data_IF_525733629177
#
_entry.id   IF_525733629177
#
_cell.length_a   1.000
_cell.length_b   1.000
_cell.length_c   1.000
_cell.angle_alpha   90.00
_cell.angle_beta   90.00
_cell.angle_gamma   90.00
#
_symmetry.space_group_name_H-M   'P 1'
#
loop_
_entity.id
_entity.type
_entity.pdbx_description
1 polymer ?
#
# COMPACT_ATOMS: atom_id res chain seq x y z
N UNK A 1 -19.02 25.97 -15.60
CA UNK A 1 -18.61 24.27 -15.72
C UNK A 1 -19.89 23.63 -14.75
N UNK A 2 -20.21 22.63 -15.47
CA UNK A 2 -21.67 21.67 -14.63
C UNK A 2 -20.85 20.67 -13.85
N UNK A 3 -21.90 19.78 -13.07
CA UNK A 3 -21.33 18.78 -12.48
C UNK A 3 -20.13 17.60 -13.41
N UNK A 4 -20.79 17.09 -14.67
CA UNK A 4 -20.24 16.22 -15.35
C UNK A 4 -18.81 16.38 -15.83
N UNK A 5 -18.87 18.61 -16.18
CA UNK A 5 -17.82 18.79 -16.39
C UNK A 5 -16.29 18.81 -15.60
N UNK A 6 -16.98 19.03 -14.34
CA UNK A 6 -15.93 18.72 -12.76
C UNK A 6 -15.67 17.43 -13.06
N UNK A 7 -16.36 16.00 -12.76
CA UNK A 7 -16.14 15.12 -12.63
C UNK A 7 -15.42 14.69 -13.80
N UNK A 8 -15.00 14.67 -14.96
CA UNK A 8 -14.19 14.78 -15.93
C UNK A 8 -13.26 15.28 -15.96
N UNK A 9 -13.22 16.56 -15.21
CA UNK A 9 -11.73 17.44 -14.97
C UNK A 9 -11.35 16.10 -13.84
N UNK A 10 -11.54 15.85 -12.64
CA UNK A 10 -11.38 15.14 -11.67
C UNK A 10 -10.74 13.74 -12.16
N UNK A 11 -11.64 13.34 -13.25
CA UNK A 11 -11.43 11.98 -13.42
C UNK A 11 -10.40 11.27 -14.93
N UNK A 12 -9.82 12.79 -15.47
CA UNK A 12 -9.50 12.83 -16.47
C UNK A 12 -8.12 11.59 -16.58
N UNK A 13 -8.23 11.07 -17.88
CA UNK A 13 -6.64 9.86 -17.90
C UNK A 13 -6.26 9.96 -19.20
N UNK A 14 -6.40 8.45 -19.94
CA UNK A 14 -5.77 8.19 -21.44
C UNK A 14 -7.19 8.83 -21.91
N UNK A 15 -7.10 9.34 -23.83
CA UNK A 15 -7.72 9.99 -24.94
C UNK A 15 -7.77 8.90 -25.57
N UNK A 16 -7.81 7.79 -25.33
CA UNK A 16 -7.55 6.53 -26.76
C UNK A 16 -8.13 5.50 -26.02
N UNK A 17 -8.40 5.18 -24.98
CA UNK A 17 -9.18 3.98 -24.17
C UNK A 17 -9.93 4.26 -23.14
N UNK A 18 -10.43 3.52 -22.62
CA UNK A 18 -11.74 3.59 -21.54
C UNK A 18 -11.81 1.79 -21.32
N UNK A 19 -12.59 1.51 -19.62
CA UNK A 19 -12.81 0.77 -19.43
C UNK A 19 -14.36 0.16 -19.18
N UNK A 20 -14.60 -1.14 -19.87
CA UNK A 20 -16.12 -1.14 -19.31
C UNK A 20 -16.68 -2.59 -18.67
N UNK A 21 -17.43 -2.29 -17.60
CA UNK A 21 -17.40 -4.08 -16.56
C UNK A 21 -18.98 -4.04 -17.16
N UNK A 22 -19.13 -5.05 -17.90
CA UNK A 22 -20.83 -5.77 -18.14
C UNK A 22 -21.11 -6.89 -17.46
N UNK A 23 -22.57 -6.93 -17.01
CA UNK A 23 -22.67 -8.23 -16.38
C UNK A 23 -22.76 -9.56 -17.66
N UNK A 24 -22.56 -10.03 -17.25
CA UNK A 24 -22.83 -11.57 -18.13
C UNK A 24 -24.31 -12.07 -18.17
N UNK A 25 -24.79 -13.06 -18.35
CA UNK A 25 -25.60 -14.12 -17.72
C UNK A 25 -25.82 -15.25 -17.44
N UNK A 26 -24.39 -15.41 -16.50
CA UNK A 26 -23.63 -16.72 -16.06
C UNK A 26 -24.12 -16.00 -14.42
N UNK A 27 -24.08 -16.77 -13.56
CA UNK A 27 -23.94 -16.30 -11.89
C UNK A 27 -23.02 -17.03 -11.46
N UNK A 28 -22.68 -16.20 -10.28
CA UNK A 28 -21.92 -17.32 -9.57
C UNK A 28 -21.99 -17.65 -8.55
N UNK A 29 -21.22 -18.69 -7.09
CA UNK A 29 -21.85 -19.51 -6.21
C UNK A 29 -22.63 -18.53 -5.76
N UNK A 30 -22.82 -17.16 -4.86
CA UNK A 30 -23.65 -16.21 -4.29
C UNK A 30 -25.10 -16.65 -5.32
N UNK A 31 -25.70 -16.42 -5.79
CA UNK A 31 -26.29 -16.12 -7.09
C UNK A 31 -26.25 -14.20 -7.77
N UNK A 32 -25.21 -14.11 -7.56
CA UNK A 32 -24.48 -13.06 -8.54
C UNK A 32 -24.55 -12.92 -9.82
N UNK A 33 -25.04 -11.99 -10.59
CA UNK A 33 -24.03 -12.00 -12.18
C UNK A 33 -22.42 -11.74 -11.90
N UNK A 34 -22.02 -12.58 -12.84
CA UNK A 34 -20.65 -12.55 -12.45
C UNK A 34 -20.01 -11.17 -13.99
N UNK A 35 -19.10 -10.72 -13.56
CA UNK A 35 -18.58 -9.34 -14.70
C UNK A 35 -17.21 -9.78 -15.50
N UNK A 36 -17.76 -8.95 -16.70
CA UNK A 36 -16.81 -9.30 -17.64
C UNK A 36 -15.80 -8.00 -17.69
N UNK A 37 -14.95 -7.48 -17.93
CA UNK A 37 -14.28 -6.53 -18.06
C UNK A 37 -13.65 -6.00 -19.36
N UNK A 38 -13.48 -5.29 -19.92
CA UNK A 38 -12.86 -5.14 -21.23
C UNK A 38 -12.73 -3.74 -21.06
N UNK A 39 -11.52 -3.58 -22.76
CA UNK A 39 -11.37 -2.39 -22.61
C UNK A 39 -11.20 -1.78 -23.98
N UNK A 40 -12.00 -0.69 -24.30
CA UNK A 40 -12.12 -0.23 -25.32
C UNK A 40 -11.84 0.96 -26.14
N UNK A 41 -11.12 0.50 -27.07
CA UNK A 41 -9.33 1.73 -28.03
C UNK A 41 -10.56 2.49 -28.59
N UNK A 42 -11.05 3.53 -27.52
CA UNK A 42 -11.81 4.53 -28.58
C UNK A 42 -11.57 5.56 -27.21
N UNK A 43 -11.74 7.24 -27.86
CA UNK A 43 -12.02 8.33 -26.71
C UNK A 43 -12.99 8.12 -25.35
N UNK A 44 -13.30 8.64 -24.54
CA UNK A 44 -14.53 8.24 -23.36
C UNK A 44 -15.09 9.71 -23.92
N UNK A 45 -16.40 9.69 -23.89
CA UNK A 45 -17.18 10.83 -24.56
C UNK A 45 -17.95 11.72 -23.41
N UNK A 46 -17.87 13.07 -23.71
CA UNK A 46 -18.95 13.51 -22.12
C UNK A 46 -19.78 12.67 -22.20
N UNK A 47 -20.52 12.36 -22.94
CA UNK A 47 -22.10 11.47 -22.84
C UNK A 47 -21.98 10.36 -21.91
N UNK A 48 -20.62 9.70 -21.83
CA UNK A 48 -20.41 8.13 -21.64
C UNK A 48 -20.23 8.66 -19.51
N UNK A 49 -19.71 10.07 -19.71
CA UNK A 49 -19.55 10.53 -18.33
C UNK A 49 -20.86 10.99 -17.76
N UNK A 50 -22.04 11.34 -18.44
CA UNK A 50 -23.39 11.62 -18.18
C UNK A 50 -24.15 10.33 -17.97
N UNK A 51 -24.28 9.82 -18.91
CA UNK A 51 -24.74 8.30 -18.69
C UNK A 51 -24.11 7.23 -17.62
N UNK A 52 -22.75 7.46 -16.77
CA UNK A 52 -22.16 6.86 -15.70
C UNK A 52 -23.15 7.45 -14.64
N UNK A 53 -22.89 8.93 -14.83
CA UNK A 53 -23.65 9.49 -13.30
C UNK A 53 -25.36 9.34 -13.37
N UNK A 54 -26.01 8.99 -14.89
CA UNK A 54 -27.58 8.52 -14.58
C UNK A 54 -27.27 7.02 -14.23
N UNK A 55 -26.93 6.87 -13.65
CA UNK A 55 -26.52 5.11 -13.53
C UNK A 55 -27.38 4.29 -14.39
N UNK A 56 -26.62 4.55 -16.23
CA UNK A 56 -27.15 3.30 -17.05
C UNK A 56 -25.30 2.74 -17.00
N UNK A 57 -25.64 1.62 -17.23
CA UNK A 57 -25.33 0.52 -17.94
C UNK A 57 -24.29 0.82 -19.60
N UNK A 58 -23.63 0.44 -19.51
CA UNK A 58 -22.47 -0.31 -18.48
C UNK A 58 -21.91 1.24 -17.32
N UNK A 59 -21.20 0.66 -16.61
CA UNK A 59 -20.46 1.77 -15.74
C UNK A 59 -19.20 1.84 -16.20
N UNK A 60 -18.79 3.56 -16.38
CA UNK A 60 -17.58 4.17 -17.08
C UNK A 60 -16.29 3.37 -16.00
N UNK A 61 -15.42 3.27 -16.90
CA UNK A 61 -14.39 3.11 -16.41
C UNK A 61 -13.17 3.72 -16.83
N UNK A 62 -12.24 4.33 -16.03
CA UNK A 62 -11.10 5.39 -16.94
C UNK A 62 -9.52 4.80 -16.60
N UNK A 63 -8.77 4.71 -17.59
CA UNK A 63 -7.12 4.39 -17.45
C UNK A 63 -6.79 5.72 -17.15
N UNK A 64 -6.31 5.62 -15.65
CA UNK A 64 -5.68 7.27 -15.14
C UNK A 64 -4.43 7.52 -16.00
N UNK A 65 -3.50 6.53 -16.49
CA UNK A 65 -2.59 7.19 -17.12
C UNK A 65 -2.77 7.28 -18.78
N UNK A 66 -2.36 8.19 -19.36
CA UNK A 66 -2.60 8.88 -20.50
C UNK A 66 -1.05 8.23 -20.96
N UNK A 67 -1.22 9.13 -22.76
CA UNK A 67 -0.37 8.63 -23.63
C UNK A 67 0.90 9.00 -23.58
N UNK A 68 1.30 10.48 -22.55
CA UNK A 68 2.20 10.62 -22.20
C UNK A 68 2.87 10.00 -20.74
N UNK A 69 2.46 9.32 -20.10
CA UNK A 69 2.43 8.54 -19.08
C UNK A 69 2.65 9.28 -17.99
N UNK A 70 1.76 10.13 -18.13
CA UNK A 70 1.09 11.10 -16.81
C UNK A 70 -0.04 10.55 -16.12
N UNK A 71 -0.59 11.18 -15.00
CA UNK A 71 -1.88 11.09 -14.27
C UNK A 71 -1.89 12.19 -13.90
N UNK A 72 -3.40 12.30 -14.05
CA UNK A 72 -4.46 13.50 -12.65
C UNK A 72 -4.93 13.01 -11.34
N UNK A 73 -4.98 11.51 -11.20
CA UNK A 73 -4.94 11.20 -10.13
C UNK A 73 -4.69 9.37 -10.43
N UNK A 74 -4.35 8.57 -8.88
CA UNK A 74 -4.22 7.26 -8.91
C UNK A 74 -4.57 6.89 -7.54
N UNK A 75 -4.47 5.38 -7.42
CA UNK A 75 -5.85 5.03 -6.63
C UNK A 75 -5.48 3.99 -6.26
N UNK A 76 -5.13 3.54 -4.39
CA UNK A 76 -5.13 2.27 -3.87
C UNK A 76 -6.11 1.32 -3.48
N UNK A 77 -6.53 0.37 -4.70
CA UNK A 77 -7.28 -0.87 -4.74
C UNK A 77 -7.82 -1.36 -4.06
N UNK A 78 -8.54 -1.55 -2.77
CA UNK A 78 -8.31 -2.22 -1.29
C UNK A 78 -9.68 -3.24 -1.64
N UNK A 79 -9.03 -4.35 -1.77
CA UNK A 79 -10.30 -5.60 -1.94
C UNK A 79 -10.86 -6.27 -0.81
N UNK A 80 -11.06 -5.83 0.13
CA UNK A 80 -10.99 -6.61 1.38
C UNK A 80 -12.88 -6.22 1.81
N UNK A 81 -13.50 -7.30 1.48
CA UNK A 81 -15.05 -7.20 1.21
C UNK A 81 -15.92 -7.66 2.46
N UNK A 82 -15.48 -8.45 3.64
CA UNK A 82 -16.29 -8.84 4.76
C UNK A 82 -15.38 -7.69 5.78
N UNK A 83 -16.28 -7.32 6.36
CA UNK A 83 -16.26 -6.24 7.82
C UNK A 83 -15.00 -4.89 7.63
N UNK A 84 -14.78 -4.73 6.18
CA UNK A 84 -14.11 -3.39 5.94
C UNK A 84 -14.51 -2.59 6.68
N UNK A 85 -13.90 -1.86 7.42
CA UNK A 85 -13.91 -1.04 8.41
C UNK A 85 -13.58 0.55 7.63
N UNK A 86 -14.50 1.42 6.74
CA UNK A 86 -14.01 2.54 6.34
C UNK A 86 -13.88 3.57 7.16
N UNK A 87 -14.31 3.83 8.25
CA UNK A 87 -13.92 5.05 9.54
C UNK A 87 -12.88 4.68 10.48
N UNK A 88 -11.91 3.53 10.41
CA UNK A 88 -10.68 3.16 11.21
C UNK A 88 -9.82 3.46 9.99
N UNK A 89 -9.81 2.81 7.83
CA UNK A 89 -9.06 3.43 7.36
C UNK A 89 -8.82 4.94 7.19
N UNK A 90 -10.28 6.22 7.16
CA UNK A 90 -10.32 7.22 7.09
C UNK A 90 -9.44 7.06 8.61
N UNK A 91 -9.36 7.00 9.50
CA UNK A 91 -8.60 7.95 10.69
C UNK A 91 -7.31 7.33 10.76
N UNK A 92 -7.02 6.91 10.24
CA UNK A 92 -5.56 6.56 10.07
C UNK A 92 -5.02 7.36 8.75
N UNK A 93 -5.78 7.74 7.70
CA UNK A 93 -5.47 8.99 6.99
C UNK A 93 -4.98 10.26 7.26
N UNK A 94 -5.95 10.14 7.93
CA UNK A 94 -6.00 11.55 9.05
C UNK A 94 -5.18 11.57 10.12
N UNK A 95 -4.56 10.63 10.72
CA UNK A 95 -3.42 10.28 11.85
C UNK A 95 -2.16 10.65 10.90
N UNK A 96 -2.32 10.34 9.62
CA UNK A 96 -0.75 10.30 9.02
C UNK A 96 -0.73 12.03 7.89
N UNK A 97 -2.09 12.55 8.30
CA UNK A 97 -1.82 13.73 7.26
C UNK A 97 -1.84 13.30 5.96
N UNK A 98 -2.39 12.07 5.33
CA UNK A 98 -2.56 12.14 4.01
C UNK A 98 -3.32 12.62 3.19
N UNK A 99 -3.29 13.42 2.09
CA UNK A 99 -4.20 13.67 1.32
C UNK A 99 -4.92 13.11 0.69
N UNK A 100 -5.65 11.71 1.04
CA UNK A 100 -6.15 11.32 0.53
C UNK A 100 -7.96 11.17 0.53
N UNK A 101 -8.84 10.81 -0.59
CA UNK A 101 -10.19 10.65 -0.71
C UNK A 101 -10.51 9.09 -0.30
N UNK A 102 -11.04 8.47 0.11
CA UNK A 102 -11.75 7.63 0.36
C UNK A 102 -13.19 7.38 -0.37
N UNK A 103 -13.35 6.83 -1.47
CA UNK A 103 -14.35 6.00 -1.58
C UNK A 103 -15.23 4.66 -1.45
N UNK A 104 -16.33 4.16 -1.36
CA UNK A 104 -16.68 2.84 -0.85
C UNK A 104 -15.95 2.15 -2.37
N UNK A 105 -15.87 0.71 -2.46
CA UNK A 105 -15.90 0.09 -3.84
C UNK A 105 -17.43 -0.63 -3.82
N UNK A 106 -17.32 -1.15 -5.09
CA UNK A 106 -18.94 -1.62 -5.42
C UNK A 106 -19.06 -3.08 -4.61
N UNK A 107 -18.22 -3.55 -4.43
CA UNK A 107 -18.20 -4.72 -3.50
C UNK A 107 -18.00 -4.65 -2.40
N UNK A 108 -17.95 -3.56 -1.46
CA UNK A 108 -17.61 -3.14 -0.09
C UNK A 108 -16.41 -2.63 0.79
N UNK A 109 -15.64 -3.10 -0.42
CA UNK A 109 -14.00 -2.52 -0.15
C UNK A 109 -13.74 -1.00 -0.33
N UNK A 110 -12.46 -0.71 -0.59
CA UNK A 110 -12.09 0.77 -0.47
C UNK A 110 -11.28 1.22 -1.88
N UNK A 111 -11.51 2.06 -2.54
CA UNK A 111 -11.15 3.17 -3.64
C UNK A 111 -9.86 4.43 -2.92
N UNK A 112 -9.01 4.23 -2.61
CA UNK A 112 -8.36 5.61 -1.77
C UNK A 112 -7.39 6.31 -2.99
N UNK A 113 -8.03 7.23 -3.41
CA UNK A 113 -7.80 8.74 -4.34
C UNK A 113 -6.50 9.53 -4.01
N UNK A 114 -5.61 9.51 -4.42
CA UNK A 114 -4.97 10.70 -4.62
C UNK A 114 -5.01 11.55 -5.82
N UNK A 115 -5.04 12.43 -5.76
CA UNK A 115 -5.14 13.91 -6.90
C UNK A 115 -4.26 14.87 -6.81
N UNK A 116 -4.23 15.35 -8.22
CA UNK A 116 -3.57 16.75 -8.71
C UNK A 116 -4.34 17.32 -9.46
N UNK A 117 -3.25 18.63 -9.23
CA UNK A 117 -4.09 20.00 -10.30
C UNK A 117 -4.09 19.14 -11.53
N UNK A 118 -2.80 19.39 -12.09
CA UNK A 118 -2.32 18.82 -14.01
C UNK A 118 -1.80 17.51 -13.61
N UNK A 119 -1.36 17.19 -14.81
CA UNK A 119 -0.94 16.03 -14.72
C UNK A 119 0.43 15.76 -14.64
N UNK A 120 0.68 14.99 -13.88
CA UNK A 120 2.44 14.15 -13.41
C UNK A 120 2.49 12.85 -13.29
N UNK A 121 3.62 12.96 -13.84
CA UNK A 121 4.38 11.13 -13.85
C UNK A 121 3.98 10.44 -13.46
N UNK A 122 3.59 9.10 -13.56
CA UNK A 122 2.63 8.14 -13.11
C UNK A 122 3.10 7.24 -11.90
N UNK A 123 5.14 7.64 -12.25
CA UNK A 123 5.57 6.74 -11.82
C UNK A 123 5.77 8.37 -10.14
N UNK A 124 5.92 9.06 -10.23
CA UNK A 124 5.59 9.42 -9.13
C UNK A 124 4.37 9.37 -8.16
N UNK A 125 3.07 9.04 -8.66
CA UNK A 125 2.19 8.71 -8.28
C UNK A 125 2.10 7.19 -7.72
N UNK A 126 2.97 6.35 -8.16
CA UNK A 126 2.87 4.78 -7.88
C UNK A 126 3.84 4.74 -6.58
N UNK A 127 5.21 5.73 -6.68
CA UNK A 127 5.49 5.73 -5.67
C UNK A 127 5.56 6.37 -4.25
N UNK A 128 5.06 6.94 -4.30
CA UNK A 128 3.78 7.63 -2.93
C UNK A 128 2.97 6.80 -2.21
N UNK A 129 2.02 6.19 -3.07
CA UNK A 129 0.82 5.65 -3.42
C UNK A 129 1.24 4.15 -2.78
N UNK A 130 2.30 3.47 -2.77
CA UNK A 130 3.07 2.34 -2.30
C UNK A 130 3.72 2.58 -1.14
N UNK A 131 3.81 4.01 -0.68
CA UNK A 131 4.80 3.85 0.80
C UNK A 131 3.72 4.27 1.34
N UNK A 132 2.39 5.21 1.28
CA UNK A 132 1.06 5.16 1.86
C UNK A 132 0.26 3.65 2.44
N UNK A 133 0.54 3.08 1.11
CA UNK A 133 -0.68 2.01 1.04
C UNK A 133 0.42 0.79 2.70
N UNK A 134 1.46 1.09 2.45
CA UNK A 134 2.48 0.30 2.92
C UNK A 134 2.37 1.19 4.57
N UNK A 135 2.52 2.24 5.14
CA UNK A 135 1.86 2.30 6.05
C UNK A 135 0.39 2.71 6.46
N UNK A 136 -0.58 2.73 5.61
CA UNK A 136 -1.65 2.47 6.53
C UNK A 136 -2.05 0.54 6.17
N UNK A 137 -1.26 0.11 6.23
CA UNK A 137 -1.16 -1.13 6.47
C UNK A 137 -2.04 -2.76 5.33
N UNK A 138 -2.06 -1.76 4.01
CA UNK A 138 -2.35 -2.16 3.01
C UNK A 138 -1.57 -2.45 1.38
N UNK A 139 -0.14 -2.83 2.08
CA UNK A 139 1.33 -3.28 0.83
C UNK A 139 1.28 -3.72 0.24
N UNK A 140 0.12 -5.01 -0.06
CA UNK A 140 -0.12 -5.49 -1.20
C UNK A 140 -1.02 -5.30 -2.18
N UNK A 141 -2.13 -3.97 -1.46
CA UNK A 141 -3.45 -3.74 -2.63
C UNK A 141 -2.89 -2.60 -3.92
N UNK A 142 -3.49 -3.33 -4.44
CA UNK A 142 -3.34 -2.92 -6.03
C UNK A 142 -2.92 -1.47 -6.38
N UNK A 143 -2.48 -0.48 -7.04
CA UNK A 143 -2.31 0.52 -7.54
C UNK A 143 -2.46 0.86 -8.58
N UNK A 144 -3.53 2.08 -9.11
CA UNK A 144 -3.61 1.90 -10.37
C UNK A 144 -3.28 3.68 -10.53
N UNK A 145 -2.47 3.88 -11.40
CA UNK A 145 -2.25 3.15 -12.68
C UNK A 145 -1.51 1.77 -12.43
N UNK A 146 -1.49 0.85 -13.29
CA UNK A 146 -0.68 -0.46 -12.56
C UNK A 146 0.73 -0.28 -12.92
N UNK A 147 1.14 0.10 -14.21
CA UNK A 147 2.34 0.30 -15.10
C UNK A 147 2.68 1.86 -14.92
N UNK A 148 4.07 2.13 -14.52
CA UNK A 148 5.02 3.26 -14.63
C UNK A 148 4.88 4.39 -16.22
N UNK A 149 5.01 3.21 -16.77
CA UNK A 149 4.75 3.52 -18.61
C UNK A 149 3.23 2.52 -19.18
N UNK A 150 3.20 3.50 -20.47
CA UNK A 150 2.53 2.63 -21.84
C UNK A 150 3.06 2.70 -22.61
N UNK A 151 3.25 1.16 -23.58
CA UNK A 151 4.05 1.30 -24.71
C UNK A 151 2.56 1.54 -25.91
N UNK A 152 2.37 2.95 -26.05
CA UNK A 152 1.50 2.96 -27.51
C UNK A 152 1.90 2.63 -28.51
N UNK A 153 3.12 2.41 -28.95
CA UNK A 153 3.40 1.40 -30.19
C UNK A 153 2.91 0.36 -30.23
N UNK A 154 3.00 -0.60 -29.11
CA UNK A 154 2.82 -1.84 -29.23
C UNK A 154 1.68 -2.38 -28.61
N UNK A 155 0.37 -1.01 -28.94
CA UNK A 155 -0.68 -0.99 -28.55
C UNK A 155 -1.30 -0.92 -27.48
N UNK A 156 -0.11 -1.04 -25.70
CA UNK A 156 -0.60 -0.96 -24.78
C UNK A 156 -1.57 0.14 -24.59
N UNK A 157 -2.53 0.07 -23.43
CA UNK A 157 -3.61 0.80 -23.39
C UNK A 157 -3.86 1.15 -21.42
N UNK A 158 -2.91 0.76 -20.58
CA UNK A 158 -2.80 0.53 -19.39
C UNK A 158 -4.33 0.12 -19.41
N UNK A 159 -4.33 -0.47 -17.29
CA UNK A 159 -5.22 -0.60 -16.59
C UNK A 159 -6.69 0.63 -16.29
N UNK A 160 -7.67 0.12 -16.24
CA UNK A 160 -8.69 1.06 -16.27
C UNK A 160 -9.32 0.72 -14.30
N UNK A 161 -9.67 1.49 -14.00
CA UNK A 161 -10.56 1.27 -12.90
C UNK A 161 -11.91 1.96 -12.46
N UNK A 162 -13.08 1.33 -12.54
CA UNK A 162 -14.04 1.75 -12.27
C UNK A 162 -14.54 2.81 -11.13
N UNK A 163 -15.32 3.77 -12.30
CA UNK A 163 -15.40 5.39 -11.68
C UNK A 163 -16.27 5.10 -10.50
N UNK A 164 -16.22 6.27 -9.17
CA UNK A 164 -17.07 6.19 -8.34
C UNK A 164 -18.49 6.56 -8.78
N UNK A 165 -19.13 6.85 -8.07
CA UNK A 165 -20.92 7.70 -8.42
C UNK A 165 -21.27 7.35 -9.89
N UNK A 166 -21.26 5.94 -10.16
CA UNK A 166 -22.29 5.11 -10.49
C UNK A 166 -23.83 5.33 -10.34
N UNK A 167 -24.65 5.84 -10.91
CA UNK A 167 -25.71 6.50 -10.07
C UNK A 167 -25.72 7.44 -9.53
N UNK A 168 -25.34 8.62 -9.58
CA UNK A 168 -25.12 9.51 -8.32
C UNK A 168 -25.60 9.78 -7.11
N UNK A 169 -27.20 9.58 -7.76
CA UNK A 169 -27.96 9.92 -6.49
C UNK A 169 -28.30 8.87 -5.54
N UNK A 170 -28.15 7.69 -6.33
CA UNK A 170 -28.26 5.96 -5.38
C UNK A 170 -26.83 5.39 -5.20
N UNK A 171 -26.08 5.78 -5.74
CA UNK A 171 -24.53 5.53 -5.72
C UNK A 171 -24.33 4.25 -4.40
N UNK A 172 -23.73 3.23 -4.80
CA UNK A 172 -23.38 2.49 -3.65
C UNK A 172 -21.39 2.50 -3.85
N UNK A 173 -20.96 3.60 -4.54
CA UNK A 173 -19.62 4.09 -4.94
C UNK A 173 -19.40 5.36 -4.71
N UNK A 174 -19.61 5.54 -3.50
CA UNK A 174 -19.83 6.83 -2.89
C UNK A 174 -18.73 7.28 -2.17
N UNK A 175 -18.10 8.90 -1.81
CA UNK A 175 -17.10 9.38 -0.99
C UNK A 175 -17.59 8.74 0.74
N UNK A 176 -16.35 8.65 1.31
CA UNK A 176 -16.99 8.37 2.35
C UNK A 176 -16.33 9.52 3.07
N UNK A 177 -17.18 10.44 4.78
CA UNK A 177 -17.05 11.34 5.06
C UNK A 177 -15.85 10.78 6.62
N UNK A 178 -15.30 11.86 7.40
CA UNK A 178 -14.73 11.14 8.31
C UNK A 178 -15.77 10.48 9.67
N UNK A 179 -16.46 10.84 9.48
CA UNK A 179 -17.72 10.51 10.34
C UNK A 179 -18.20 8.90 9.95
N UNK A 180 -18.22 8.41 8.60
CA UNK A 180 -18.44 7.33 7.98
C UNK A 180 -19.56 7.68 6.90
N UNK A 181 -20.27 8.33 7.27
CA UNK A 181 -21.03 8.75 6.40
C UNK A 181 -20.99 8.72 4.45
N UNK A 182 -21.58 8.81 3.53
CA UNK A 182 -22.15 8.93 2.35
C UNK A 182 -21.40 10.62 2.28
N UNK A 183 -20.87 10.36 1.09
CA UNK A 183 -20.82 12.02 0.48
C UNK A 183 -21.69 12.00 -0.77
N UNK A 184 -22.35 13.00 -0.63
CA UNK A 184 -23.02 13.31 -2.54
C UNK A 184 -21.98 13.76 -3.08
N UNK A 185 -22.75 13.72 -4.15
CA UNK A 185 -21.58 14.53 -5.61
C UNK A 185 -20.69 15.44 -5.44
N UNK A 186 -21.32 16.68 -4.64
CA UNK A 186 -20.96 17.96 -4.50
C UNK A 186 -20.30 17.99 -2.90
N UNK A 187 -20.29 16.75 -2.19
CA UNK A 187 -19.27 17.47 -1.21
C UNK A 187 -18.05 16.12 -1.37
N UNK A 188 -18.59 15.48 -2.57
CA UNK A 188 -16.91 15.21 -3.17
C UNK A 188 -16.34 15.84 -4.06
N UNK A 189 -16.53 16.93 -4.70
CA UNK A 189 -15.72 17.22 -5.35
C UNK A 189 -15.64 18.85 -4.47
N UNK A 190 -15.77 18.98 -3.20
CA UNK A 190 -15.55 20.24 -2.70
C UNK A 190 -14.30 19.35 -1.54
N UNK A 191 -14.53 18.26 -1.13
CA UNK A 191 -13.56 17.31 -0.63
C UNK A 191 -12.53 17.08 -1.75
N UNK A 192 -12.54 17.34 -2.85
CA UNK A 192 -11.56 16.79 -3.50
C UNK A 192 -10.56 17.99 -3.86
N UNK A 193 -11.40 19.65 -4.00
CA UNK A 193 -11.30 20.68 -4.00
C UNK A 193 -10.01 21.19 -2.38
N UNK A 194 -9.82 20.36 -1.35
CA UNK A 194 -9.25 20.10 -0.15
C UNK A 194 -8.05 19.54 -0.50
N UNK A 195 -7.48 18.13 -0.98
CA UNK A 195 -6.98 17.34 -0.73
C UNK A 195 -5.91 17.16 -2.22
N UNK A 196 -6.33 17.95 -3.20
CA UNK A 196 -5.56 17.73 -4.47
C UNK A 196 -4.51 18.37 -4.48
N UNK A 197 -3.20 18.24 -4.93
CA UNK A 197 -1.52 18.84 -4.87
C UNK A 197 -1.36 19.04 -6.47
N UNK A 198 -0.68 20.33 -6.17
CA UNK A 198 0.20 20.34 -7.07
C UNK A 198 1.21 19.33 -7.32
N UNK A 199 2.19 19.09 -8.40
CA UNK A 199 3.55 17.98 -8.35
C UNK A 199 4.34 18.58 -7.46
N UNK A 200 5.09 20.00 -7.50
CA UNK A 200 5.87 20.38 -6.18
C UNK A 200 5.35 19.76 -4.71
N UNK A 201 4.05 19.79 -4.29
CA UNK A 201 3.45 19.39 -3.24
C UNK A 201 3.58 18.09 -3.07
N UNK A 202 3.15 17.22 -4.22
CA UNK A 202 3.31 16.04 -4.61
C UNK A 202 5.09 15.24 -4.48
N UNK A 203 5.35 15.73 -5.12
CA UNK A 203 7.20 15.54 -5.11
C UNK A 203 7.59 15.73 -3.59
N UNK A 204 7.16 16.81 -2.54
CA UNK A 204 7.94 17.12 -1.12
C UNK A 204 7.24 16.21 -0.58
N UNK A 205 6.08 15.82 -0.84
CA UNK A 205 5.34 14.66 0.16
C UNK A 205 6.05 13.70 1.19
N UNK A 206 6.33 13.75 1.82
CA UNK A 206 7.87 13.08 2.50
C UNK A 206 6.82 12.05 3.56
N UNK A 207 6.21 10.59 3.06
CA UNK A 207 6.33 10.26 4.04
C UNK A 207 7.02 9.24 5.02
N UNK A 208 6.75 10.35 5.97
CA UNK A 208 8.20 9.76 7.22
C UNK A 208 7.97 8.85 7.57
N UNK A 209 8.62 8.02 7.68
CA UNK A 209 9.19 6.57 8.37
C UNK A 209 8.96 7.41 10.01
N UNK A 210 8.11 6.56 10.50
CA UNK A 210 7.95 7.10 12.35
C UNK A 210 9.39 6.14 12.51
N UNK A 211 10.26 6.75 13.41
CA UNK A 211 11.41 6.18 14.20
C UNK A 211 10.67 5.01 15.29
N UNK A 212 9.58 5.62 15.54
CA UNK A 212 9.06 4.47 16.97
C UNK A 212 9.64 2.94 16.72
N UNK A 213 9.25 2.51 14.95
CA UNK A 213 9.59 1.25 14.97
C UNK A 213 11.48 0.93 14.97
N UNK A 214 12.38 1.60 15.30
CA UNK A 214 13.60 1.52 15.07
C UNK A 214 14.27 0.75 16.21
N UNK A 215 13.95 1.41 17.88
CA UNK A 215 14.38 0.89 18.31
C UNK A 215 13.65 -0.75 18.86
N UNK A 216 12.87 -0.69 18.70
CA UNK A 216 12.15 -2.33 18.64
C UNK A 216 12.97 -3.11 17.31
N UNK A 217 13.79 -3.06 16.61
CA UNK A 217 14.15 -3.66 15.45
C UNK A 217 15.26 -3.57 15.22
N UNK A 218 16.58 -2.59 16.03
CA UNK A 218 17.56 -2.36 16.11
C UNK A 218 18.63 -3.34 15.90
N UNK A 219 19.48 -3.72 14.92
CA UNK A 219 20.52 -4.71 14.57
C UNK A 219 19.45 -6.13 14.16
N UNK A 220 18.30 -6.08 13.78
CA UNK A 220 17.47 -7.44 13.20
C UNK A 220 17.36 -7.79 12.24
N UNK A 221 16.96 -8.64 11.64
CA UNK A 221 17.43 -9.05 10.11
C UNK A 221 16.36 -8.51 9.33
N UNK A 222 17.30 -8.34 7.96
CA UNK A 222 15.96 -7.52 6.71
C UNK A 222 14.69 -7.84 6.88
N UNK A 223 14.40 -9.36 6.86
CA UNK A 223 12.96 -10.01 7.07
C UNK A 223 12.20 -9.69 7.82
N UNK A 224 12.72 -9.87 9.01
CA UNK A 224 11.72 -9.48 10.22
C UNK A 224 11.59 -7.91 9.98
N UNK A 225 12.58 -6.95 9.89
CA UNK A 225 11.70 -5.38 9.38
C UNK A 225 11.08 -5.29 8.27
N UNK A 226 10.95 -5.99 7.66
CA UNK A 226 9.90 -5.98 6.03
C UNK A 226 9.10 -6.79 6.69
N UNK A 227 9.07 -7.69 7.55
CA UNK A 227 7.30 -8.18 8.01
C UNK A 227 6.88 -7.62 9.01
N UNK A 228 7.56 -7.01 10.24
CA UNK A 228 7.11 -6.33 10.92
C UNK A 228 6.20 -5.20 10.11
N UNK A 229 6.96 -4.55 9.13
CA UNK A 229 6.63 -3.03 8.46
C UNK A 229 5.20 -3.40 7.43
N UNK A 230 4.94 -4.74 7.16
CA UNK A 230 3.96 -5.44 6.73
C UNK A 230 2.90 -5.86 7.20
N UNK A 231 2.74 -6.10 8.82
CA UNK A 231 2.33 -6.53 9.37
C UNK A 231 2.20 -8.10 8.77
N UNK A 232 1.78 -9.20 10.09
CA UNK A 232 1.69 -10.22 10.10
C UNK A 232 0.38 -10.74 9.85
N UNK A 233 -0.03 -11.40 8.85
CA UNK A 233 -1.15 -11.79 8.42
C UNK A 233 -1.65 -13.11 9.31
N UNK A 234 -3.01 -13.23 9.69
CA UNK A 234 -3.85 -14.57 10.29
C UNK A 234 -2.77 -15.85 9.29
N UNK A 235 -2.97 -16.88 10.37
CA UNK A 235 -1.93 -18.30 9.63
C UNK A 235 -0.97 -17.90 9.88
N UNK A 236 0.28 -16.82 9.20
CA UNK A 236 1.25 -16.88 9.27
C UNK A 236 2.47 -16.17 10.96
N UNK A 237 1.00 -15.86 12.36
CA UNK A 237 1.42 -15.42 13.06
C UNK A 237 2.66 -16.33 13.55
N UNK A 238 2.28 -17.66 13.77
CA UNK A 238 3.61 -18.53 14.60
C UNK A 238 4.83 -18.63 14.36
N UNK A 239 4.80 -18.60 13.25
CA UNK A 239 5.85 -18.81 12.32
C UNK A 239 7.00 -17.61 12.26
N UNK A 240 5.82 -16.59 12.23
CA UNK A 240 6.67 -15.18 12.15
C UNK A 240 7.01 -14.79 13.77
N UNK A 241 6.36 -14.84 14.62
CA UNK A 241 6.68 -14.86 16.04
C UNK A 241 7.77 -15.90 16.38
N UNK A 242 7.88 -16.75 16.17
CA UNK A 242 8.98 -17.82 16.13
C UNK A 242 10.51 -17.10 16.35
N UNK A 243 10.33 -16.51 14.78
CA UNK A 243 11.67 -15.64 14.00
C UNK A 243 11.67 -14.65 14.90
N UNK A 244 10.91 -13.67 15.51
CA UNK A 244 10.93 -12.61 16.29
C UNK A 244 11.55 -13.25 17.81
N UNK A 245 11.28 -14.15 18.16
CA UNK A 245 11.23 -14.93 19.64
C UNK A 245 12.79 -15.16 19.73
N UNK A 246 13.35 -15.82 18.42
CA UNK A 246 15.08 -15.92 18.02
C UNK A 246 15.98 -14.65 18.08
N UNK A 247 14.88 -13.72 17.96
CA UNK A 247 15.44 -12.08 17.62
C UNK A 247 15.71 -11.75 19.26
N UNK A 248 14.74 -11.89 19.64
CA UNK A 248 14.27 -10.98 21.19
C UNK A 248 15.52 -11.99 22.03
N UNK A 249 15.63 -13.38 21.82
CA UNK A 249 16.29 -13.83 22.80
C UNK A 249 18.12 -13.72 22.21
N UNK A 250 18.44 -13.21 21.16
CA UNK A 250 19.53 -12.78 20.44
C UNK A 250 19.70 -11.56 21.23
N UNK A 251 19.14 -10.16 21.21
CA UNK A 251 18.80 -8.78 21.53
C UNK A 251 19.26 -8.76 23.25
N UNK A 252 17.69 -9.89 23.50
CA UNK A 252 17.86 -9.41 25.74
C UNK A 252 17.81 -10.83 25.85
N UNK A 253 18.93 -11.37 26.00
CA UNK A 253 19.17 -12.78 26.72
C UNK A 253 18.86 -13.16 28.01
N UNK A 254 18.55 -11.85 28.85
CA UNK A 254 18.04 -11.97 30.60
C UNK A 254 16.12 -11.64 30.54
N UNK A 255 15.44 -11.32 29.51
CA UNK A 255 14.33 -10.95 29.54
C UNK A 255 13.61 -11.16 28.26
N UNK A 256 14.47 -11.70 27.27
CA UNK A 256 13.63 -12.13 25.86
C UNK A 256 11.71 -12.49 25.94
N UNK A 257 11.65 -13.75 26.69
CA UNK A 257 10.65 -14.02 27.22
C UNK A 257 9.39 -13.12 27.55
N UNK A 258 9.71 -12.07 28.34
CA UNK A 258 8.36 -10.66 28.02
C UNK A 258 8.78 -9.76 27.16
N UNK A 259 9.91 -9.89 26.62
CA UNK A 259 9.93 -8.76 25.56
C UNK A 259 9.06 -9.01 24.73
N UNK A 260 9.02 -9.89 24.09
CA UNK A 260 8.22 -11.02 22.91
C UNK A 260 6.88 -10.71 22.91
N UNK A 261 6.41 -10.55 24.12
CA UNK A 261 5.04 -9.91 23.88
C UNK A 261 5.05 -8.98 23.54
N UNK A 262 5.78 -7.81 23.30
CA UNK A 262 5.69 -6.26 22.70
C UNK A 262 5.96 -6.45 21.04
N UNK A 263 6.96 -7.70 20.66
CA UNK A 263 6.46 -7.81 19.60
C UNK A 263 5.39 -8.50 18.85
N UNK A 264 4.41 -9.29 19.84
CA UNK A 264 2.93 -9.47 19.63
C UNK A 264 2.26 -8.56 18.99
N UNK A 265 2.04 -7.92 20.15
CA UNK A 265 1.38 -6.80 20.43
C UNK A 265 1.95 -5.30 19.26
N UNK A 266 2.53 -5.55 18.74
CA UNK A 266 2.86 -4.20 17.94
C UNK A 266 2.73 -5.64 16.23
N UNK A 267 3.05 -6.38 16.03
CA UNK A 267 3.21 -7.00 14.74
C UNK A 267 1.77 -7.78 14.12
N UNK A 268 1.65 -8.34 15.33
CA UNK A 268 0.20 -9.72 15.00
C UNK A 268 -1.02 -9.09 14.72
N UNK A 269 -1.63 -9.18 14.10
CA UNK A 269 -3.11 -8.53 14.28
C UNK A 269 -4.18 -9.75 13.45
N UNK A 270 -5.06 -10.40 14.57
CA UNK A 270 -5.00 -9.91 16.17
C UNK A 270 -3.93 -10.67 16.72
N UNK A 271 -3.31 -9.97 17.56
CA UNK A 271 -2.30 -10.82 18.50
C UNK A 271 -2.19 -11.97 18.54
N UNK A 272 -1.24 -13.30 18.57
CA UNK A 272 -1.55 -14.35 19.35
C UNK A 272 -1.82 -14.15 21.24
N UNK A 273 -2.53 -15.53 21.20
CA UNK A 273 -2.75 -15.54 22.85
C UNK A 273 -1.91 -16.07 23.97
N UNK A 274 -2.28 -15.75 24.92
CA UNK A 274 -1.21 -15.63 25.99
C UNK A 274 -0.69 -17.31 25.85
N UNK A 275 -1.31 -18.38 25.75
CA UNK A 275 -1.16 -19.77 25.75
C UNK A 275 -0.01 -20.05 24.45
N UNK A 276 -0.79 -19.65 23.15
CA UNK A 276 0.49 -19.39 22.25
C UNK A 276 1.56 -18.97 22.48
N UNK A 277 1.85 -17.74 22.62
CA UNK A 277 3.02 -16.93 23.15
C UNK A 277 3.94 -18.17 24.07
N UNK A 278 3.02 -18.16 25.35
CA UNK A 278 3.77 -19.58 26.17
C UNK A 278 4.46 -20.72 25.78
N UNK A 279 3.99 -21.06 24.50
CA UNK A 279 4.39 -22.43 23.71
C UNK A 279 5.39 -22.11 23.22
N UNK A 280 5.35 -21.06 22.56
CA UNK A 280 6.64 -20.50 21.96
C UNK A 280 7.48 -20.31 22.67
N UNK A 281 7.53 -19.67 23.61
CA UNK A 281 8.82 -19.36 24.59
C UNK A 281 9.45 -20.88 24.75
N UNK A 282 8.44 -21.75 25.82
CA UNK A 282 8.78 -23.34 26.03
C UNK A 282 9.43 -23.73 24.99
N UNK A 283 9.25 -23.86 23.70
CA UNK A 283 9.97 -24.47 22.14
C UNK A 283 11.36 -23.25 22.16
N UNK A 284 11.49 -22.27 22.48
CA UNK A 284 12.98 -21.31 21.80
C UNK A 284 13.50 -21.78 23.26
N UNK A 285 13.11 -21.99 24.70
CA UNK A 285 14.04 -21.95 25.91
C UNK A 285 14.89 -23.22 25.95
N UNK A 286 15.69 -23.46 25.65
CA UNK A 286 16.34 -24.67 26.46
C UNK A 286 17.48 -25.42 25.02
N UNK A 287 17.50 -24.85 23.87
CA UNK A 287 18.13 -25.07 22.68
C UNK A 287 19.08 -24.05 22.23
N UNK A 288 19.73 -24.29 21.63
CA UNK A 288 20.39 -22.80 20.85
C UNK A 288 19.42 -22.43 19.12
N UNK A 289 18.62 -21.85 18.79
CA UNK A 289 17.64 -21.90 17.97
C UNK A 289 18.16 -20.71 16.95
N UNK A 290 18.12 -21.21 15.76
CA UNK A 290 18.01 -20.58 14.53
C UNK A 290 17.19 -19.72 13.92
N UNK A 291 17.12 -18.88 13.01
CA UNK A 291 15.87 -18.26 12.28
C UNK A 291 15.47 -19.42 11.25
N UNK A 292 14.37 -19.44 10.83
CA UNK A 292 13.78 -20.52 9.97
C UNK A 292 13.43 -19.51 8.92
N UNK A 293 14.88 -19.63 8.33
CA UNK A 293 15.24 -18.55 7.18
C UNK A 293 14.91 -19.46 5.99
N UNK A 294 14.21 -20.59 6.35
CA UNK A 294 13.73 -21.57 4.82
C UNK A 294 12.15 -21.25 4.60
N UNK A 295 11.34 -21.14 5.82
CA UNK A 295 10.09 -21.22 6.12
C UNK A 295 9.54 -20.07 5.95
N UNK A 296 8.53 -20.00 5.55
CA UNK A 296 7.57 -19.09 5.45
C UNK A 296 7.03 -18.13 6.97
N UNK A 297 6.75 -17.10 6.67
CA UNK A 297 6.91 -15.72 5.78
C UNK A 297 7.81 -15.42 5.88
N UNK A 298 9.27 -15.95 6.45
CA UNK A 298 10.34 -15.38 6.13
C UNK A 298 11.48 -15.52 5.11
N UNK A 299 10.74 -16.44 4.52
CA UNK A 299 11.54 -17.55 3.58
C UNK A 299 11.86 -16.09 2.32
N UNK A 300 10.43 -15.55 2.18
CA UNK A 300 10.28 -14.53 0.80
C UNK A 300 10.63 -12.86 0.76
N UNK A 301 11.01 -13.21 1.90
CA UNK A 301 12.04 -11.82 2.52
C UNK A 301 13.25 -11.84 2.92
N UNK A 302 13.67 -12.95 2.68
CA UNK A 302 15.11 -13.21 2.94
C UNK A 302 16.64 -12.25 2.31
N UNK A 303 17.20 -11.63 2.54
CA UNK A 303 18.22 -11.01 2.34
C UNK A 303 19.50 -11.71 3.14
N UNK A 304 20.18 -12.64 2.20
CA UNK A 304 21.43 -13.18 3.36
C UNK A 304 22.63 -12.27 3.35
N UNK A 305 22.56 -11.56 2.41
CA UNK A 305 23.77 -10.78 2.44
C UNK A 305 23.97 -9.55 2.86
N UNK A 306 22.44 -8.94 3.26
CA UNK A 306 22.16 -7.82 4.74
C UNK A 306 22.52 -8.75 5.86
N UNK A 307 21.92 -9.73 5.74
CA UNK A 307 21.50 -10.53 7.01
C UNK A 307 22.59 -10.79 7.59
N UNK A 308 23.61 -11.15 7.56
CA UNK A 308 25.09 -11.46 7.94
C UNK A 308 25.86 -10.00 8.76
N UNK A 309 25.57 -8.91 8.07
CA UNK A 309 25.71 -7.44 8.56
C UNK A 309 24.82 -6.96 9.61
N UNK A 310 24.03 -7.65 10.18
CA UNK A 310 22.89 -6.76 11.29
C UNK A 310 23.53 -8.12 11.89
N UNK A 311 23.67 -7.27 13.48
CA UNK A 311 24.10 -7.38 14.71
C UNK A 311 23.33 -8.64 15.26
N UNK A 312 22.45 -8.80 15.28
CA UNK A 312 21.48 -10.51 15.37
C UNK A 312 20.63 -10.77 14.62
N UNK A 313 21.90 -10.93 13.35
CA UNK A 313 21.55 -11.97 12.00
C UNK A 313 21.96 -12.95 12.16
N UNK A 314 22.13 -13.33 10.68
CA UNK A 314 22.37 -14.86 10.43
C UNK A 314 24.24 -14.97 10.46
N UNK A 315 24.84 -15.15 11.47
CA UNK A 315 26.23 -15.04 11.55
C UNK A 315 26.64 -13.82 12.37
N UNK A 316 27.82 -13.84 13.13
CA UNK A 316 28.45 -12.83 14.09
C UNK A 316 28.38 -11.78 14.15
N UNK A 317 27.69 -10.54 13.04
CA UNK A 317 27.89 -9.45 12.26
C UNK A 317 29.22 -9.19 12.37
N UNK A 318 29.06 -8.38 11.09
CA UNK A 318 30.39 -7.59 11.11
C UNK A 318 30.95 -7.16 12.44
N UNK A 319 32.23 -7.35 12.82
CA UNK A 319 32.73 -6.52 14.18
C UNK A 319 32.51 -5.21 13.49
N UNK A 320 32.13 -3.75 14.88
CA UNK A 320 32.90 -2.55 14.34
C UNK A 320 34.18 -2.38 14.04
N UNK A 321 34.19 -2.69 12.76
CA UNK A 321 35.79 -1.89 12.31
C UNK A 321 36.57 -1.07 13.40
N UNK A 322 36.83 -0.64 14.61
CA UNK A 322 37.33 0.43 15.40
C UNK A 322 38.58 0.78 13.89
N UNK A 323 38.12 2.31 13.74
CA UNK A 323 39.27 3.24 12.84
C UNK A 323 40.26 3.43 13.72
N UNK A 324 41.30 2.24 13.72
CA UNK A 324 42.09 2.44 14.72
C UNK A 324 43.42 3.85 14.49
N UNK A 325 43.26 3.55 13.09
CA UNK A 325 44.76 4.90 12.52
C UNK A 325 43.99 5.17 11.21
N UNK A 326 44.27 6.44 11.14
CA UNK A 326 44.18 7.23 9.66
C UNK A 326 44.99 7.40 8.99
N UNK A 327 46.08 6.46 8.37
CA UNK A 327 46.74 7.11 8.08
C UNK A 327 46.68 7.75 6.03
N UNK A 328 47.45 9.34 6.21
CA UNK A 328 47.53 10.03 5.23
C UNK A 328 48.66 9.74 4.43
N UNK A 329 48.81 9.15 2.64
CA UNK A 329 49.93 9.30 2.23
C UNK A 329 49.99 10.69 1.41
N UNK A 330 51.29 11.11 1.24
CA UNK A 330 51.53 12.43 0.47
C UNK A 330 51.78 12.06 -0.90
N UNK A 331 50.32 12.25 -1.54
CA UNK A 331 50.00 12.02 -2.66
C UNK A 331 49.20 12.96 -3.29
N UNK A 332 49.12 13.38 -5.01
CA UNK A 332 48.22 14.45 -5.68
C UNK A 332 47.45 13.34 -6.29
N UNK A 333 46.12 13.41 -5.86
CA UNK A 333 45.28 13.65 -4.86
C UNK A 333 45.88 12.75 -3.62
N UNK A 334 45.73 13.36 -2.18
CA UNK A 334 46.37 12.74 -1.14
C UNK A 334 45.13 11.17 -0.70
N UNK A 335 45.91 10.24 -0.68
CA UNK A 335 45.61 8.77 -0.44
C UNK A 335 45.06 8.76 1.39
N UNK A 336 43.95 8.28 1.45
CA UNK A 336 43.97 7.78 3.37
C UNK A 336 43.62 6.12 3.21
N UNK A 337 44.25 5.72 4.04
CA UNK A 337 44.54 4.36 4.49
C UNK A 337 43.63 4.03 5.98
N UNK A 338 42.28 2.77 5.99
CA UNK A 338 41.97 3.10 7.32
C UNK A 338 41.99 1.78 7.89
#
# INVERSE_FOLDING_TARGET
MTDVDKFINIFEGSYSAYGQTRKTEEFDERGKHKTRSFIIKKTPTKQMFMDHLMGKDPALGIIPINEANKCKWACIDIDLYNGFDHKELIKKIRQHNFPLLVCRSKSGGAHVFLFTDNFVPAALFRSKLKDMAAKLGYANAEIFPKQNKVDMNKGGTGSFLNLPYHNALLSMRYGIKDDGSAMDLIQFFEAHSKVKLTEDQLSKLSIKEEKVLDNLLEGAPPCLVTIAKQGIPNGQRNNAMYNFGVYTKKRFPGTWDREIFKYNEAYCKPPLDKKEIDTLIKSIDGKEYNYKCKDEPIASFCNSKKCVMQEFGVGDGVPETEIKEIQKYDSDPPLYYV
#
